data_IF_030773993985
#
_entry.id   IF_030773993985
#
_cell.length_a   1.000
_cell.length_b   1.000
_cell.length_c   1.000
_cell.angle_alpha   90.00
_cell.angle_beta   90.00
_cell.angle_gamma   90.00
#
_symmetry.space_group_name_H-M   'P 1'
#
loop_
_entity.id
_entity.type
_entity.pdbx_description
1 polymer ?
#
# COMPACT_ATOMS: atom_id res chain seq x y z
N UNK A 1 -7.79 3.49 14.62
CA UNK A 1 -7.57 1.91 14.83
C UNK A 1 -6.00 2.23 13.86
N UNK A 2 -5.28 2.96 14.52
CA UNK A 2 -3.72 2.76 13.85
C UNK A 2 -2.58 2.29 14.57
N UNK A 3 -2.68 2.37 16.08
CA UNK A 3 -1.83 1.69 17.16
C UNK A 3 -1.65 0.43 16.86
N UNK A 4 -2.65 -0.67 16.50
CA UNK A 4 -2.26 -2.24 16.35
C UNK A 4 -1.29 -2.93 15.36
N UNK A 5 -0.99 -1.70 14.30
CA UNK A 5 -0.56 -2.56 13.43
C UNK A 5 1.17 -2.34 13.56
N UNK A 6 1.70 -1.46 14.11
CA UNK A 6 3.23 -1.00 14.81
C UNK A 6 3.87 -2.11 15.70
N UNK A 7 3.03 -2.79 16.34
CA UNK A 7 3.57 -3.87 17.56
C UNK A 7 3.84 -5.26 16.39
N UNK A 8 2.76 -5.83 15.49
CA UNK A 8 2.97 -6.93 14.84
C UNK A 8 4.11 -7.11 13.36
N UNK A 9 4.99 -7.42 13.55
CA UNK A 9 6.09 -7.90 12.55
C UNK A 9 5.33 -8.73 11.17
N UNK A 10 4.54 -8.19 10.96
CA UNK A 10 3.55 -8.32 9.80
C UNK A 10 4.58 -7.98 8.57
N UNK A 11 4.99 -8.66 8.02
CA UNK A 11 6.12 -8.91 6.46
C UNK A 11 4.65 -7.45 5.48
N UNK A 12 5.58 -6.72 5.24
CA UNK A 12 5.44 -5.19 4.14
C UNK A 12 4.22 -5.61 3.34
N UNK A 13 4.33 -6.70 2.58
CA UNK A 13 3.30 -7.22 1.91
C UNK A 13 1.72 -7.83 1.96
N UNK A 14 2.04 -7.99 3.61
CA UNK A 14 0.63 -8.43 4.18
C UNK A 14 -0.20 -6.92 4.77
N UNK A 15 0.76 -6.01 4.94
CA UNK A 15 0.14 -5.03 5.15
C UNK A 15 -0.57 -3.95 3.96
N UNK A 16 0.19 -4.35 2.59
CA UNK A 16 0.36 -3.75 1.34
C UNK A 16 -2.05 -4.29 0.88
N UNK A 17 -1.51 -5.50 1.09
CA UNK A 17 -2.88 -6.18 0.88
C UNK A 17 -3.76 -6.14 1.73
N UNK A 18 -3.78 -5.53 3.08
CA UNK A 18 -4.63 -5.00 4.14
C UNK A 18 -5.10 -3.67 3.47
N UNK A 19 -4.17 -2.71 3.17
CA UNK A 19 -4.11 -1.28 2.79
C UNK A 19 -5.30 -1.58 1.12
N UNK A 20 -5.07 -2.18 0.31
CA UNK A 20 -5.44 -2.47 -0.84
C UNK A 20 -7.03 -2.66 -0.76
N UNK A 21 -7.46 -3.93 0.20
CA UNK A 21 -8.28 -4.69 0.47
C UNK A 21 -9.57 -3.43 1.27
N UNK A 22 -8.96 -2.89 2.36
CA UNK A 22 -9.60 -1.74 3.09
C UNK A 22 -9.77 -0.69 2.34
N UNK A 23 -9.00 -0.40 1.14
CA UNK A 23 -9.27 1.04 0.24
C UNK A 23 -10.33 0.61 -1.11
N UNK A 24 -9.90 -0.57 -1.62
CA UNK A 24 -10.28 -0.86 -3.25
C UNK A 24 -10.85 -2.09 -2.96
N UNK A 25 -11.12 -2.45 -1.84
CA UNK A 25 -11.69 -4.16 -1.90
C UNK A 25 -11.88 -5.25 -2.48
N UNK A 26 -10.50 -5.17 -2.94
CA UNK A 26 -9.54 -6.35 -3.90
C UNK A 26 -8.29 -6.31 -3.36
N UNK A 27 -7.47 -7.02 -3.57
CA UNK A 27 -5.75 -7.60 -3.76
C UNK A 27 -5.62 -6.37 -4.71
N UNK A 28 -4.11 -6.55 -4.22
CA UNK A 28 -3.24 -5.06 -5.38
C UNK A 28 -2.87 -6.80 -6.22
N UNK A 29 -2.45 -6.09 -7.87
CA UNK A 29 -2.02 -6.85 -9.28
C UNK A 29 -0.65 -6.89 -8.62
N UNK A 30 -0.32 -7.74 -9.31
CA UNK A 30 1.50 -8.10 -9.41
C UNK A 30 2.00 -6.69 -9.75
N UNK A 31 1.23 -6.25 -11.04
CA UNK A 31 2.17 -4.65 -11.05
C UNK A 31 2.52 -3.89 -9.63
N UNK A 32 1.21 -3.17 -9.21
CA UNK A 32 1.36 -2.86 -8.07
C UNK A 32 1.97 -3.81 -7.14
N UNK A 33 2.01 -4.66 -6.58
CA UNK A 33 3.05 -5.14 -5.88
C UNK A 33 4.90 -4.96 -5.77
N UNK A 34 5.08 -5.53 -7.33
CA UNK A 34 6.06 -4.85 -7.84
C UNK A 34 6.68 -3.54 -7.35
N UNK A 35 6.04 -2.23 -7.73
CA UNK A 35 5.85 -0.80 -7.61
C UNK A 35 5.85 -0.45 -6.07
N UNK A 36 5.50 -0.90 -5.35
CA UNK A 36 5.44 -1.33 -3.89
C UNK A 36 6.77 -1.69 -3.46
N UNK A 37 7.10 -2.87 -3.80
CA UNK A 37 7.65 -3.81 -3.26
C UNK A 37 9.46 -3.10 -3.62
N UNK A 38 9.53 -2.08 -4.75
CA UNK A 38 10.57 -1.44 -5.12
C UNK A 38 10.54 -0.15 -4.39
N UNK A 39 9.44 0.66 -4.47
CA UNK A 39 9.69 2.06 -3.60
C UNK A 39 10.39 1.43 -2.03
N UNK A 40 9.85 0.12 -1.25
CA UNK A 40 10.49 0.08 -0.23
C UNK A 40 11.90 -0.18 -0.21
N UNK A 41 12.58 -1.10 -1.07
CA UNK A 41 13.52 -1.33 -1.69
C UNK A 41 14.27 0.34 -1.11
N UNK A 42 14.17 0.82 -1.90
CA UNK A 42 14.27 2.09 -2.28
C UNK A 42 14.57 3.04 -0.54
N UNK A 43 13.51 3.01 -0.01
CA UNK A 43 13.41 3.65 1.20
C UNK A 43 14.16 2.53 2.57
N UNK A 44 15.07 1.68 2.28
CA UNK A 44 15.74 0.77 3.40
C UNK A 44 15.79 0.60 4.80
N UNK A 45 15.28 1.96 5.55
CA UNK A 45 14.92 2.45 6.90
C UNK A 45 14.07 2.68 7.38
N UNK A 46 12.91 3.27 6.32
CA UNK A 46 11.72 4.35 6.66
C UNK A 46 10.47 3.79 5.40
N UNK A 47 9.82 2.46 5.72
CA UNK A 47 8.84 2.73 4.71
C UNK A 47 7.13 3.06 5.03
N UNK A 48 7.48 3.97 6.22
CA UNK A 48 6.52 4.86 6.51
C UNK A 48 6.15 5.99 5.33
N UNK A 49 7.23 6.63 4.94
CA UNK A 49 6.56 7.49 3.58
C UNK A 49 6.25 6.51 2.26
N UNK A 50 6.72 5.49 1.80
CA UNK A 50 6.32 4.89 1.37
C UNK A 50 4.38 4.47 1.22
N UNK A 51 4.49 3.70 2.97
CA UNK A 51 3.10 3.42 3.02
C UNK A 51 2.22 4.31 3.29
N UNK A 52 2.22 6.14 3.63
CA UNK A 52 1.71 7.47 3.09
C UNK A 52 1.22 7.68 1.61
N UNK A 53 2.44 7.29 0.77
CA UNK A 53 2.25 7.33 -0.68
C UNK A 53 1.28 6.61 -1.17
N UNK A 54 1.44 5.39 -0.79
CA UNK A 54 0.70 4.41 -1.54
C UNK A 54 -1.23 4.00 -0.90
N UNK A 55 -1.46 5.10 0.70
CA UNK A 55 -2.60 5.10 1.09
C UNK A 55 -2.82 6.39 0.45
N UNK A 56 -2.01 7.29 0.12
CA UNK A 56 -2.59 8.90 -0.92
C UNK A 56 -2.70 8.34 -1.97
N UNK A 57 -2.18 7.36 -2.76
CA UNK A 57 -2.37 6.86 -4.27
C UNK A 57 -3.81 6.39 -3.72
N UNK A 58 -4.03 5.24 -3.41
CA UNK A 58 -5.22 4.56 -2.93
C UNK A 58 -6.83 5.55 -2.75
N UNK A 59 -6.23 6.87 -1.38
CA UNK A 59 -7.07 7.79 -1.51
C UNK A 59 -7.91 8.50 -2.82
N UNK A 60 -6.56 8.96 -3.68
CA UNK A 60 -6.32 10.18 -4.51
C UNK A 60 -7.50 9.59 -5.93
N UNK A 61 -7.39 7.97 -6.00
CA UNK A 61 -8.04 7.07 -6.97
C UNK A 61 -9.41 7.11 -7.11
N UNK A 62 -10.01 7.96 -6.43
CA UNK A 62 -11.52 7.76 -5.82
C UNK A 62 -11.84 8.05 -7.39
N UNK A 63 -11.78 9.12 -8.63
CA UNK A 63 -12.40 9.46 -9.66
C UNK A 63 -11.28 8.87 -11.10
N UNK A 64 -11.42 8.13 -11.44
CA UNK A 64 -11.06 8.22 -12.81
C UNK A 64 -10.26 7.72 -13.26
N UNK A 65 -9.90 6.44 -13.87
CA UNK A 65 -8.99 5.74 -14.72
C UNK A 65 -9.25 4.49 -15.06
N UNK A 66 -10.36 4.18 -15.61
CA UNK A 66 -10.44 2.81 -16.69
C UNK A 66 -11.81 2.85 -17.55
N UNK A 67 -12.17 4.01 -17.71
CA UNK A 67 -13.21 3.92 -19.22
C UNK A 67 -12.16 5.27 -19.98
N UNK A 68 -11.56 4.95 -21.18
CA UNK A 68 -11.47 5.45 -22.20
C UNK A 68 -11.26 4.32 -23.19
#
# INVERSE_FOLDING_TARGET
>A
MVGKIAASKKPVEQWLEDAYLAALGRLPSAAEKAAVSRALAEAKDDARPVMEDVFWALMSNREFIFNH
#
